data_IF_722603124197
#
_entry.id   IF_722603124197
#
_cell.length_a   1.000
_cell.length_b   1.000
_cell.length_c   1.000
_cell.angle_alpha   90.00
_cell.angle_beta   90.00
_cell.angle_gamma   90.00
#
_symmetry.space_group_name_H-M   'P 1'
#
loop_
_entity.id
_entity.type
_entity.pdbx_description
1 polymer ?
#
# COMPACT_ATOMS: atom_id res chain seq x y z
N UNK A 1 -34.73 13.08 -11.76
CA UNK A 1 -34.89 14.54 -10.62
C UNK A 1 -33.78 14.62 -10.46
N UNK A 2 -32.68 16.05 -10.62
CA UNK A 2 -31.79 16.98 -11.11
C UNK A 2 -31.21 17.04 -9.82
N UNK A 3 -29.47 16.52 -9.39
CA UNK A 3 -28.89 16.89 -8.41
C UNK A 3 -28.05 18.50 -8.64
N UNK A 4 -28.49 19.37 -7.70
CA UNK A 4 -27.76 20.47 -7.64
C UNK A 4 -27.83 20.98 -5.98
N UNK A 5 -27.04 20.88 -5.18
CA UNK A 5 -25.79 21.43 -5.08
C UNK A 5 -25.22 22.03 -3.57
N UNK A 6 -23.58 22.43 -3.43
CA UNK A 6 -23.66 22.81 -2.33
C UNK A 6 -23.58 22.42 -0.62
N UNK A 7 -22.51 22.37 -0.26
CA UNK A 7 -21.71 22.22 0.66
C UNK A 7 -20.18 22.37 0.24
N UNK A 8 -19.83 23.40 0.29
CA UNK A 8 -18.13 23.85 -0.21
C UNK A 8 -17.92 24.06 1.57
N UNK A 9 -16.95 23.15 2.42
CA UNK A 9 -16.74 23.63 3.25
C UNK A 9 -15.21 24.65 3.08
N UNK A 10 -15.30 25.78 3.33
CA UNK A 10 -14.46 26.75 3.33
C UNK A 10 -13.07 26.12 3.48
N UNK A 11 -12.48 25.30 3.39
CA UNK A 11 -10.59 25.79 3.76
C UNK A 11 -9.61 26.55 2.98
N UNK A 12 -8.76 27.10 3.37
CA UNK A 12 -8.32 27.64 2.71
C UNK A 12 -7.37 27.18 2.76
N UNK A 13 -7.42 26.82 1.07
CA UNK A 13 -6.26 26.14 0.59
C UNK A 13 -6.34 26.14 -1.49
N UNK A 14 -6.58 27.42 -1.49
CA UNK A 14 -6.69 27.99 -3.15
C UNK A 14 -5.45 27.95 -3.04
N UNK A 15 -4.22 27.01 -3.68
CA UNK A 15 -3.67 27.04 -4.67
C UNK A 15 -3.49 26.20 -5.76
N UNK A 16 -4.38 26.01 -6.87
CA UNK A 16 -3.96 24.94 -8.03
C UNK A 16 -4.57 23.31 -7.30
N UNK A 17 -5.37 23.30 -7.39
CA UNK A 17 -5.89 21.64 -7.95
C UNK A 17 -5.85 21.32 -9.35
N UNK A 18 -4.67 21.14 -9.85
CA UNK A 18 -5.40 20.36 -11.33
C UNK A 18 -6.01 19.87 -11.45
N UNK A 19 -6.92 19.50 -12.51
CA UNK A 19 -8.35 18.44 -12.74
C UNK A 19 -7.24 17.16 -12.47
N UNK A 20 -7.92 16.36 -11.72
CA UNK A 20 -7.68 14.83 -11.35
C UNK A 20 -7.68 14.32 -13.19
N UNK A 21 -6.61 13.30 -13.74
CA UNK A 21 -6.31 12.48 -14.37
C UNK A 21 -6.77 11.44 -14.15
N UNK A 22 -7.59 11.12 -15.58
CA UNK A 22 -8.34 9.44 -15.35
C UNK A 22 -7.87 8.67 -16.39
N UNK A 23 -7.12 7.65 -16.37
CA UNK A 23 -6.88 6.21 -17.50
C UNK A 23 -8.03 5.78 -17.17
N UNK A 24 -7.62 5.09 -18.89
CA UNK A 24 -8.99 3.96 -19.36
C UNK A 24 -9.21 2.63 -17.64
N UNK A 25 -8.08 2.55 -17.14
CA UNK A 25 -8.12 1.67 -15.72
C UNK A 25 -8.88 2.49 -15.05
N UNK A 26 -8.74 3.46 -14.83
CA UNK A 26 -9.72 3.98 -13.71
C UNK A 26 -10.97 4.30 -14.02
N UNK A 27 -11.50 4.84 -15.18
CA UNK A 27 -12.86 4.65 -15.92
C UNK A 27 -13.42 3.49 -15.14
N UNK A 28 -12.86 2.23 -16.39
CA UNK A 28 -13.54 0.85 -16.24
C UNK A 28 -13.40 0.42 -14.55
N UNK A 29 -12.74 0.34 -13.63
CA UNK A 29 -12.60 -0.25 -12.28
C UNK A 29 -13.82 0.81 -11.89
N UNK A 30 -13.98 1.98 -11.83
CA UNK A 30 -15.09 3.39 -11.15
C UNK A 30 -16.27 2.94 -11.55
N UNK A 31 -16.50 2.71 -13.45
CA UNK A 31 -17.68 1.78 -13.89
C UNK A 31 -17.94 0.62 -13.22
N UNK A 32 -17.15 -0.14 -13.16
CA UNK A 32 -17.65 -1.46 -12.98
C UNK A 32 -18.13 -2.01 -11.38
N UNK A 33 -17.36 -0.86 -10.85
CA UNK A 33 -18.19 -0.96 -9.19
C UNK A 33 -18.77 -0.18 -8.89
N UNK A 34 -19.29 0.74 -9.53
CA UNK A 34 -20.62 1.64 -9.41
C UNK A 34 -21.45 0.43 -9.82
N UNK A 35 -21.43 -0.10 -11.03
CA UNK A 35 -22.85 -1.03 -11.69
C UNK A 35 -22.49 -2.27 -10.42
N UNK A 36 -21.38 -2.71 -9.91
CA UNK A 36 -21.88 -4.31 -8.49
C UNK A 36 -22.60 -2.87 -7.57
N UNK A 37 -22.43 -2.02 -7.42
CA UNK A 37 -23.13 -1.43 -6.12
C UNK A 37 -24.82 -1.36 -6.80
N UNK A 38 -25.08 -0.80 -7.64
CA UNK A 38 -26.48 -0.91 -8.41
C UNK A 38 -27.04 -2.30 -8.35
N UNK A 39 -26.46 -3.41 -8.74
CA UNK A 39 -26.69 -4.49 -8.40
C UNK A 39 -26.86 -5.38 -7.04
N UNK A 40 -27.04 -4.70 -6.07
CA UNK A 40 -26.67 -4.73 -4.99
C UNK A 40 -25.78 -6.21 -4.29
N UNK A 41 -24.42 -6.09 -5.22
CA UNK A 41 -23.31 -7.16 -4.66
C UNK A 41 -22.88 -6.81 -3.37
N UNK A 42 -22.65 -5.64 -2.57
CA UNK A 42 -21.98 -5.51 -1.32
C UNK A 42 -23.34 -5.32 -0.23
N UNK A 43 -22.61 -5.43 0.60
CA UNK A 43 -22.86 -6.22 1.94
C UNK A 43 -23.93 -5.16 2.92
N UNK A 44 -23.06 -3.60 2.25
CA UNK A 44 -24.17 -2.59 2.30
C UNK A 44 -23.57 -1.48 1.47
N UNK A 45 -24.57 -0.48 0.65
CA UNK A 45 -23.86 0.28 0.01
C UNK A 45 -23.29 1.70 0.40
N UNK A 46 -21.98 2.04 -0.10
CA UNK A 46 -20.78 3.15 0.76
C UNK A 46 -21.58 4.12 1.14
N UNK A 47 -21.74 4.78 2.62
CA UNK A 47 -22.20 6.15 2.91
C UNK A 47 -21.54 6.73 4.18
N UNK A 48 -20.60 7.55 3.77
CA UNK A 48 -20.26 7.83 4.49
C UNK A 48 -20.89 9.65 5.05
N UNK A 49 -21.32 9.30 6.13
CA UNK A 49 -21.82 10.41 6.58
C UNK A 49 -21.46 11.81 6.89
N UNK A 50 -20.63 11.60 7.57
CA UNK A 50 -18.99 12.60 7.97
C UNK A 50 -17.84 12.64 7.65
N UNK A 51 -17.34 13.53 7.07
CA UNK A 51 -15.81 13.77 7.76
C UNK A 51 -15.21 14.96 8.17
N UNK A 52 -14.44 14.74 8.96
CA UNK A 52 -13.33 15.95 8.99
C UNK A 52 -11.66 15.75 9.13
N UNK A 53 -11.07 16.71 9.45
CA UNK A 53 -9.80 16.43 9.30
C UNK A 53 -9.08 16.83 10.81
N UNK A 54 -8.78 16.35 11.82
CA UNK A 54 -8.79 16.93 13.33
C UNK A 54 -7.31 17.58 13.32
N UNK A 55 -8.00 18.63 14.15
CA UNK A 55 -6.58 19.19 14.75
C UNK A 55 -5.73 18.73 15.26
N UNK A 56 -4.59 19.37 14.69
CA UNK A 56 -3.23 18.71 15.48
C UNK A 56 -2.02 18.81 14.03
N UNK A 57 -0.93 18.18 14.73
CA UNK A 57 0.51 18.47 14.02
C UNK A 57 0.15 17.34 12.36
N UNK A 58 -0.50 15.85 12.56
CA UNK A 58 -0.76 15.03 11.40
C UNK A 58 -1.97 15.38 10.59
N UNK A 59 -3.04 16.05 11.12
CA UNK A 59 -3.92 16.68 9.90
C UNK A 59 -5.17 15.15 9.89
N UNK A 60 -5.55 14.27 10.44
CA UNK A 60 -5.96 12.98 10.33
C UNK A 60 -7.50 13.46 9.88
N UNK A 61 -7.40 12.33 8.75
CA UNK A 61 -8.87 12.29 7.95
C UNK A 61 -9.66 11.43 9.10
N UNK A 62 -10.91 11.85 9.49
CA UNK A 62 -11.62 10.53 10.17
C UNK A 62 -13.24 10.95 9.51
N UNK A 63 -13.91 9.48 8.92
CA UNK A 63 -14.91 9.51 7.79
C UNK A 63 -16.08 8.40 9.04
N UNK A 64 -17.12 8.78 9.36
CA UNK A 64 -18.12 8.13 9.53
C UNK A 64 -18.79 7.09 8.99
N UNK A 65 -18.78 5.82 8.68
CA UNK A 65 -19.45 4.91 8.12
C UNK A 65 -19.65 3.78 9.39
N UNK A 66 -21.11 3.91 9.70
CA UNK A 66 -21.89 3.72 10.29
C UNK A 66 -22.08 2.26 9.85
N UNK A 67 -22.33 1.69 9.00
CA UNK A 67 -22.62 0.64 8.01
C UNK A 67 -21.96 -0.43 8.45
N UNK A 68 -20.95 0.01 8.12
CA UNK A 68 -19.41 -1.27 8.22
C UNK A 68 -19.63 -1.42 9.43
N UNK A 69 -19.64 -0.61 10.14
CA UNK A 69 -19.45 -1.10 11.93
C UNK A 69 -20.19 -2.52 12.34
N UNK A 70 -21.44 -2.82 11.44
CA UNK A 70 -21.91 -3.98 12.20
C UNK A 70 -22.61 -4.81 10.89
N UNK A 71 -22.24 -4.10 9.97
CA UNK A 71 -22.91 -4.90 8.59
C UNK A 71 -21.63 -5.84 7.35
N UNK A 72 -19.77 -5.60 8.24
CA UNK A 72 -18.73 -6.01 7.65
C UNK A 72 -18.91 -7.59 8.98
N UNK A 73 -18.06 -8.67 7.62
CA UNK A 73 -17.83 -9.48 8.10
C UNK A 73 -16.56 -9.85 9.45
N UNK A 74 -16.70 -10.66 10.46
CA UNK A 74 -16.34 -10.48 11.44
C UNK A 74 -14.63 -10.91 11.21
N UNK A 75 -13.80 -10.56 11.64
CA UNK A 75 -12.09 -11.06 10.96
C UNK A 75 -12.38 -12.42 12.02
N UNK A 76 -10.96 -13.38 10.75
CA UNK A 76 -10.62 -14.36 11.71
C UNK A 76 -10.12 -14.11 12.56
N UNK A 77 -9.72 -15.45 13.50
CA UNK A 77 -8.61 -15.60 14.57
C UNK A 77 -7.32 -15.32 14.03
N UNK A 78 -6.66 -14.47 14.34
CA UNK A 78 -5.26 -14.52 13.96
C UNK A 78 -4.69 -14.66 14.98
N UNK A 79 -3.37 -15.38 15.01
CA UNK A 79 -3.02 -15.77 16.68
C UNK A 79 -1.53 -15.22 16.14
N UNK A 80 -0.86 -15.25 14.52
CA UNK A 80 0.46 -14.89 14.10
C UNK A 80 0.43 -14.31 12.61
N UNK A 81 1.83 -13.41 12.42
CA UNK A 81 1.59 -13.01 11.11
C UNK A 81 1.71 -14.11 10.03
N UNK A 82 2.56 -15.32 10.37
CA UNK A 82 2.80 -16.53 9.68
C UNK A 82 2.00 -17.68 9.79
N UNK A 83 0.75 -17.80 9.91
CA UNK A 83 -0.48 -17.91 9.86
C UNK A 83 -0.86 -19.00 8.58
N UNK A 84 -0.55 -19.91 8.69
CA UNK A 84 -0.99 -20.92 7.08
C UNK A 84 -2.52 -20.66 6.74
N UNK A 85 -2.34 -20.66 5.32
CA UNK A 85 -3.63 -20.48 4.57
C UNK A 85 -4.54 -21.16 5.07
N UNK A 86 -6.15 -21.32 5.53
CA UNK A 86 -6.62 -22.59 5.52
C UNK A 86 -8.13 -22.17 4.77
N UNK A 87 -8.37 -23.26 4.04
CA UNK A 87 -9.69 -23.68 2.92
C UNK A 87 -10.80 -23.67 3.95
N UNK A 88 -11.14 -23.96 4.82
CA UNK A 88 -12.23 -24.14 5.59
C UNK A 88 -13.12 -22.47 6.06
N UNK A 89 -11.87 -21.72 6.50
CA UNK A 89 -11.75 -20.49 6.33
C UNK A 89 -12.89 -19.50 5.06
N UNK A 90 -13.24 -18.83 5.18
CA UNK A 90 -13.47 -17.57 4.21
C UNK A 90 -12.54 -17.31 3.23
N UNK A 91 -12.15 -17.67 2.10
CA UNK A 91 -11.00 -17.40 1.30
C UNK A 91 -11.81 -16.48 -0.22
N UNK A 92 -10.83 -16.19 -0.82
CA UNK A 92 -11.01 -15.65 -2.32
C UNK A 92 -11.71 -16.10 -3.25
N UNK A 93 -11.37 -17.90 -3.10
CA UNK A 93 -11.77 -18.85 -4.23
C UNK A 93 -13.35 -18.77 -4.30
N UNK A 94 -14.25 -18.83 -3.03
CA UNK A 94 -15.50 -18.36 -2.94
C UNK A 94 -16.02 -17.22 -3.13
N UNK A 95 -15.13 -16.83 -4.08
CA UNK A 95 -15.96 -15.53 -4.56
C UNK A 95 -16.87 -15.90 -5.51
N UNK A 96 -18.28 -14.80 -5.59
CA UNK A 96 -19.31 -15.13 -6.97
C UNK A 96 -19.04 -14.47 -7.94
N UNK A 97 -19.25 -14.58 -9.07
CA UNK A 97 -18.65 -14.00 -10.38
C UNK A 97 -19.12 -12.26 -10.49
N UNK A 98 -20.10 -12.12 -9.65
CA UNK A 98 -20.81 -10.73 -9.28
C UNK A 98 -20.05 -10.01 -8.44
N UNK A 99 -19.06 -10.11 -8.23
CA UNK A 99 -17.84 -9.70 -7.12
C UNK A 99 -16.88 -9.44 -8.12
N UNK A 100 -16.44 -10.09 -8.82
CA UNK A 100 -15.86 -9.66 -10.03
C UNK A 100 -15.27 -8.69 -10.83
N UNK A 101 -14.56 -7.71 -10.59
CA UNK A 101 -14.52 -6.05 -11.48
C UNK A 101 -13.79 -7.24 -12.99
N UNK A 102 -12.37 -7.41 -12.83
CA UNK A 102 -11.46 -7.84 -13.85
C UNK A 102 -10.72 -8.92 -14.20
N UNK A 103 -10.57 -9.49 -14.97
CA UNK A 103 -9.15 -9.93 -14.99
C UNK A 103 -7.46 -9.13 -15.64
N UNK A 104 -7.04 -10.13 -14.83
CA UNK A 104 -5.47 -9.07 -15.30
C UNK A 104 -4.68 -9.29 -16.35
N UNK A 105 -4.47 -10.76 -16.57
CA UNK A 105 -4.34 -11.81 -17.56
C UNK A 105 -4.93 -11.76 -18.18
N UNK A 106 -4.32 -12.13 -19.83
CA UNK A 106 -5.38 -12.85 -20.90
C UNK A 106 -5.29 -14.35 -20.64
N UNK A 107 -4.56 -14.64 -20.10
CA UNK A 107 -3.81 -16.46 -20.34
C UNK A 107 -4.40 -17.08 -19.30
N UNK A 108 -4.18 -16.81 -18.09
CA UNK A 108 -4.37 -17.12 -16.35
C UNK A 108 -5.58 -16.13 -15.77
N UNK A 109 -6.60 -16.56 -15.52
CA UNK A 109 -7.93 -15.93 -14.47
C UNK A 109 -7.38 -16.16 -13.42
N UNK A 110 -6.19 -15.70 -12.76
CA UNK A 110 -5.50 -16.07 -11.24
C UNK A 110 -5.44 -14.56 -10.86
N UNK A 111 -4.90 -13.83 -11.62
CA UNK A 111 -4.62 -12.27 -10.76
C UNK A 111 -6.02 -11.66 -11.31
N UNK A 112 -6.46 -11.19 -10.24
CA UNK A 112 -8.14 -10.93 -11.02
C UNK A 112 -8.44 -9.40 -9.76
N UNK A 113 -9.11 -8.63 -10.14
CA UNK A 113 -9.66 -7.67 -9.43
C UNK A 113 -11.20 -7.71 -8.97
N UNK A 114 -11.40 -7.65 -7.75
CA UNK A 114 -12.48 -7.87 -6.98
C UNK A 114 -13.22 -6.82 -6.32
N UNK A 115 -14.74 -6.31 -6.18
CA UNK A 115 -14.92 -5.37 -5.60
C UNK A 115 -14.38 -5.89 -3.55
N UNK A 116 -14.56 -4.89 -2.99
CA UNK A 116 -14.81 -4.80 -1.41
C UNK A 116 -16.13 -4.80 -1.04
N UNK A 117 -16.72 -6.13 -0.69
CA UNK A 117 -18.26 -6.48 -0.36
C UNK A 117 -18.47 -5.48 1.03
N UNK A 118 -17.13 -5.19 2.06
CA UNK A 118 -17.66 -3.66 2.59
C UNK A 118 -16.80 -2.68 2.62
N UNK A 119 -16.57 -1.95 2.05
CA UNK A 119 -15.86 -0.90 1.52
C UNK A 119 -15.99 0.37 2.37
N UNK A 120 -14.79 0.44 2.05
CA UNK A 120 -14.33 1.75 3.49
C UNK A 120 -14.47 3.20 2.91
N UNK A 121 -14.04 3.18 1.32
CA UNK A 121 -14.08 4.53 0.84
C UNK A 121 -14.46 4.19 -0.57
N UNK A 122 -14.71 5.30 -1.28
CA UNK A 122 -15.53 5.02 -3.33
C UNK A 122 -14.32 4.22 -3.90
N UNK A 123 -14.73 3.28 -4.36
CA UNK A 123 -14.27 2.68 -5.39
C UNK A 123 -12.99 1.17 -4.72
N UNK A 124 -13.35 1.16 -3.34
CA UNK A 124 -12.86 0.03 -2.57
C UNK A 124 -12.71 -1.12 -2.73
N UNK A 125 -11.60 -1.58 -3.52
CA UNK A 125 -11.72 -3.14 -4.19
C UNK A 125 -10.45 -3.47 -3.70
N UNK A 126 -9.92 -4.93 -4.26
CA UNK A 126 -9.24 -5.78 -3.87
C UNK A 126 -8.29 -6.29 -5.12
N UNK A 127 -7.32 -6.40 -4.98
CA UNK A 127 -6.19 -7.04 -6.42
C UNK A 127 -5.97 -8.58 -5.62
N UNK A 128 -6.38 -9.70 -6.23
CA UNK A 128 -6.01 -10.87 -5.60
C UNK A 128 -5.18 -11.92 -6.78
N UNK A 129 -3.97 -11.65 -6.18
CA UNK A 129 -2.71 -12.10 -7.23
C UNK A 129 -2.59 -13.60 -6.43
N UNK A 130 -2.62 -14.46 -8.03
CA UNK A 130 -1.81 -15.93 -7.82
C UNK A 130 -3.39 -16.42 -6.92
N UNK A 131 -4.71 -16.16 -7.03
CA UNK A 131 -6.16 -16.91 -6.19
C UNK A 131 -5.99 -18.14 -5.93
N UNK A 132 -5.70 -19.15 -7.19
CA UNK A 132 -5.65 -20.60 -7.01
C UNK A 132 -4.38 -20.81 -6.01
N UNK A 133 -3.27 -20.49 -5.89
CA UNK A 133 -2.53 -20.39 -5.34
C UNK A 133 -2.40 -20.52 -3.84
N UNK A 134 -3.89 -20.26 -3.27
CA UNK A 134 -4.59 -19.99 -1.80
C UNK A 134 -2.92 -19.70 -1.11
N UNK A 135 -2.84 -18.64 -1.32
CA UNK A 135 -1.16 -17.98 -0.55
C UNK A 135 -1.89 -17.12 0.66
N UNK A 136 -1.10 -17.38 1.81
CA UNK A 136 -1.45 -17.00 2.94
C UNK A 136 -1.24 -14.89 3.24
N UNK A 137 -2.17 -14.47 3.34
CA UNK A 137 -2.15 -13.21 3.60
C UNK A 137 -0.51 -13.06 3.85
N UNK A 138 0.74 -12.90 3.35
CA UNK A 138 1.69 -12.43 2.97
C UNK A 138 1.94 -12.19 1.56
N UNK A 139 3.04 -11.24 1.79
CA UNK A 139 3.57 -10.37 0.57
C UNK A 139 4.57 -11.25 -0.22
N UNK A 140 4.10 -11.58 -1.44
CA UNK A 140 5.01 -12.09 -2.38
C UNK A 140 5.46 -11.25 -3.51
N UNK A 141 7.06 -10.97 -3.97
CA UNK A 141 7.74 -10.47 -5.21
C UNK A 141 6.41 -10.50 -6.14
N UNK A 142 5.28 -11.73 -6.53
CA UNK A 142 4.69 -11.35 -7.58
C UNK A 142 3.37 -10.75 -7.16
N UNK A 143 3.01 -10.45 -6.20
CA UNK A 143 1.79 -9.65 -5.75
C UNK A 143 2.48 -8.33 -5.45
N UNK A 144 3.19 -7.94 -4.83
CA UNK A 144 4.62 -6.79 -4.49
C UNK A 144 4.26 -6.04 -6.38
N UNK A 145 4.97 -6.54 -7.43
CA UNK A 145 5.01 -6.36 -8.56
C UNK A 145 3.83 -5.86 -9.45
N UNK A 146 2.70 -6.52 -8.92
CA UNK A 146 1.19 -6.28 -9.32
C UNK A 146 0.51 -5.39 -8.38
N UNK A 147 0.90 -4.90 -7.54
CA UNK A 147 -0.01 -4.15 -6.70
C UNK A 147 0.95 -2.73 -7.88
N UNK A 148 2.39 -2.69 -7.65
CA UNK A 148 2.65 -1.87 -8.37
C UNK A 148 2.82 -1.19 -10.20
N UNK A 149 2.38 -2.24 -10.52
CA UNK A 149 1.79 -2.48 -11.93
C UNK A 149 0.68 -1.78 -11.85
N UNK A 150 -0.60 -2.12 -11.01
CA UNK A 150 -1.88 -1.67 -10.83
C UNK A 150 -1.94 -0.25 -10.45
N UNK A 151 -0.97 0.26 -9.38
CA UNK A 151 -0.83 1.84 -9.64
C UNK A 151 0.02 2.69 -10.76
N UNK A 152 0.48 2.07 -11.41
CA UNK A 152 1.10 2.69 -12.51
C UNK A 152 0.55 2.74 -13.33
N UNK A 153 -0.92 1.94 -13.68
CA UNK A 153 -1.83 2.18 -15.07
C UNK A 153 -2.72 3.16 -14.17
N UNK A 154 -3.06 3.72 -13.01
CA UNK A 154 -3.69 4.62 -12.59
C UNK A 154 -2.95 6.23 -12.90
N UNK A 155 -3.55 7.58 -13.77
CA UNK A 155 -3.27 8.37 -13.66
C UNK A 155 -3.69 9.35 -12.62
N UNK A 156 -4.85 8.61 -12.03
CA UNK A 156 -5.66 9.60 -11.00
C UNK A 156 -4.71 9.62 -9.64
N UNK A 157 -4.34 11.00 -9.02
CA UNK A 157 -4.14 11.59 -7.99
C UNK A 157 -4.30 10.65 -6.49
N UNK A 158 -5.69 10.39 -6.81
CA UNK A 158 -6.70 10.11 -5.81
C UNK A 158 -6.35 8.54 -5.41
N UNK A 159 -5.83 7.70 -6.04
CA UNK A 159 -6.08 5.88 -6.24
C UNK A 159 -4.64 5.87 -4.77
N UNK A 160 -4.97 4.54 -4.32
CA UNK A 160 -4.39 4.58 -3.00
C UNK A 160 -4.35 2.41 -3.25
N UNK A 161 -3.26 2.31 -2.93
CA UNK A 161 -3.03 0.96 -2.92
C UNK A 161 -2.18 0.45 -1.99
N UNK A 162 -2.83 -0.73 -0.78
CA UNK A 162 -2.49 -0.78 0.58
C UNK A 162 -2.53 -2.52 0.91
N UNK A 163 -1.61 -2.24 1.82
CA UNK A 163 -1.10 -3.89 2.32
C UNK A 163 -1.56 -3.67 3.53
N UNK A 164 -2.47 -4.80 4.35
CA UNK A 164 -2.40 -5.02 5.71
C UNK A 164 -2.24 -6.29 5.69
N UNK A 165 -1.19 -6.59 6.58
CA UNK A 165 -0.94 -8.40 7.51
C UNK A 165 -1.42 -8.77 8.41
N UNK A 166 -1.78 -9.66 8.78
CA UNK A 166 -2.87 -10.64 9.56
C UNK A 166 -2.57 -9.99 11.21
N UNK A 167 -1.41 -9.53 11.29
CA UNK A 167 -1.44 -8.78 12.63
C UNK A 167 -1.45 -7.31 12.48
N UNK A 168 -1.87 -6.98 11.57
CA UNK A 168 -2.25 -5.63 10.79
C UNK A 168 -3.19 -5.00 10.76
N UNK A 169 -4.17 -5.45 11.57
CA UNK A 169 -5.70 -5.33 10.91
C UNK A 169 -6.71 -6.62 9.59
N UNK A 170 -5.66 -7.13 8.79
CA UNK A 170 -6.15 -7.62 8.00
C UNK A 170 -7.70 -9.08 8.40
N UNK A 171 -8.11 -8.87 7.52
CA UNK A 171 -9.65 -9.95 8.28
C UNK A 171 -9.67 -10.92 8.06
N UNK A 172 -9.11 -11.03 6.47
CA UNK A 172 -8.88 -12.84 5.73
C UNK A 172 -7.78 -13.38 5.61
N UNK A 173 -6.90 -14.12 5.84
CA UNK A 173 -6.27 -14.58 5.57
C UNK A 173 -5.84 -15.60 4.17
N UNK A 174 -5.42 -14.68 3.43
CA UNK A 174 -5.38 -15.11 1.56
C UNK A 174 -5.19 -13.93 0.71
N UNK A 175 -3.70 -13.84 0.54
CA UNK A 175 -3.43 -13.19 -0.07
C UNK A 175 -4.36 -11.61 -0.98
N UNK A 176 -4.04 -10.76 -0.38
CA UNK A 176 -4.91 -9.69 -1.12
C UNK A 176 -3.87 -8.38 -0.82
N UNK A 177 -4.50 -7.54 -1.86
CA UNK A 177 -4.24 -5.92 -1.67
C UNK A 177 -5.16 -5.09 -1.47
N UNK A 178 -5.44 -3.86 -0.93
CA UNK A 178 -6.87 -2.93 -1.40
C UNK A 178 -6.21 -1.64 -2.18
N UNK A 179 -7.43 -1.39 -3.49
CA UNK A 179 -7.56 -0.58 -3.73
C UNK A 179 -8.89 0.40 -3.44
N UNK A 180 -8.40 1.84 -3.69
CA UNK A 180 -9.56 2.54 -3.42
C UNK A 180 -9.28 4.05 -3.68
N UNK A 181 -10.29 4.91 -3.58
CA UNK A 181 -9.58 6.44 -4.22
C UNK A 181 -10.31 7.67 -2.98
N UNK A 182 -8.94 7.81 -2.85
CA UNK A 182 -9.18 8.88 -1.60
C UNK A 182 -8.95 10.52 -1.83
N UNK A 183 -9.87 11.31 -1.91
CA UNK A 183 -10.13 12.61 -2.61
C UNK A 183 -9.49 13.51 -1.38
N UNK A 184 -8.38 12.69 -0.63
CA UNK A 184 -7.88 13.84 0.06
C UNK A 184 -6.27 13.11 0.17
N UNK A 185 -5.46 14.48 0.68
CA UNK A 185 -4.30 14.20 0.39
C UNK A 185 -3.42 13.54 1.45
N UNK A 186 -2.70 12.53 1.71
CA UNK A 186 -2.69 12.12 3.52
C UNK A 186 -1.63 12.78 3.71
N UNK A 187 -0.90 12.38 4.39
CA UNK A 187 0.26 13.05 5.19
C UNK A 187 1.81 13.12 4.59
N UNK A 188 2.04 11.97 3.92
CA UNK A 188 2.83 11.60 3.23
C UNK A 188 2.96 12.45 1.97
N UNK A 189 1.79 12.90 1.35
CA UNK A 189 1.76 14.06 -0.11
C UNK A 189 1.92 15.42 0.69
N UNK A 190 1.49 15.68 1.62
CA UNK A 190 1.98 16.88 2.44
C UNK A 190 3.42 17.30 2.62
N UNK A 191 4.31 16.37 2.82
CA UNK A 191 5.57 15.79 3.66
C UNK A 191 5.81 16.49 2.27
N UNK A 192 6.69 17.54 2.33
CA UNK A 192 7.85 18.24 1.27
C UNK A 192 9.20 18.01 2.36
N UNK A 193 9.91 16.63 2.07
CA UNK A 193 10.63 16.16 2.80
C UNK A 193 11.78 17.08 2.47
N UNK A 194 11.70 17.91 3.53
CA UNK A 194 13.40 19.44 3.16
C UNK A 194 14.42 18.53 4.26
N UNK A 195 15.02 17.59 2.67
CA UNK A 195 15.93 16.61 3.26
C UNK A 195 17.34 17.40 3.54
N UNK A 196 17.90 17.76 4.43
CA UNK A 196 19.29 17.89 4.52
C UNK A 196 20.66 17.34 3.79
N UNK A 197 20.16 15.48 4.31
CA UNK A 197 21.29 14.67 3.48
C UNK A 197 20.62 13.77 3.51
N UNK A 198 21.58 12.54 3.19
CA UNK A 198 21.15 11.22 2.87
C UNK A 198 21.94 10.46 3.66
N UNK A 199 21.22 9.58 3.99
CA UNK A 199 22.00 8.31 5.53
C UNK A 199 21.48 6.97 5.31
N UNK A 200 22.38 6.34 5.62
CA UNK A 200 22.51 4.54 5.74
C UNK A 200 23.22 4.52 6.92
N UNK A 201 22.39 2.99 7.35
CA UNK A 201 23.65 2.35 8.26
C UNK A 201 23.70 0.62 7.92
N UNK A 202 25.27 0.13 7.50
CA UNK A 202 25.35 -1.25 7.86
C UNK A 202 24.92 -2.14 8.76
N UNK A 203 24.86 -2.66 8.66
CA UNK A 203 24.61 -3.58 10.10
C UNK A 203 24.72 -5.66 9.80
N UNK A 204 25.32 -5.80 10.55
CA UNK A 204 25.55 -7.28 10.30
C UNK A 204 25.25 -7.98 12.13
N UNK A 205 24.41 -9.41 12.17
CA UNK A 205 24.80 -9.64 13.09
C UNK A 205 25.53 -10.45 13.81
N UNK A 206 26.10 -10.55 14.69
CA UNK A 206 26.92 -11.04 15.64
C UNK A 206 26.43 -12.50 16.07
N UNK A 207 27.49 -13.48 16.59
CA UNK A 207 27.70 -14.86 17.02
C UNK A 207 26.38 -14.96 18.00
N UNK A 208 25.39 -13.77 18.27
CA UNK A 208 24.02 -14.06 19.24
C UNK A 208 22.75 -13.87 18.26
N UNK A 209 23.06 -13.76 17.26
CA UNK A 209 21.93 -13.07 15.61
C UNK A 209 21.58 -12.11 16.46
N UNK A 210 21.98 -11.00 16.84
CA UNK A 210 21.37 -9.38 17.29
C UNK A 210 22.43 -8.74 16.35
N UNK A 211 21.62 -7.93 15.33
CA UNK A 211 22.02 -6.85 14.30
C UNK A 211 22.78 -5.64 15.04
N UNK A 212 24.00 -5.45 14.73
CA UNK A 212 24.71 -4.04 14.79
C UNK A 212 25.37 -3.57 13.88
N UNK A 213 25.06 -2.10 14.14
CA UNK A 213 25.82 -1.12 13.21
C UNK A 213 27.46 -1.40 12.90
N UNK A 214 27.88 -1.52 11.37
CA UNK A 214 29.34 -1.88 11.35
C UNK A 214 29.51 -0.46 10.75
N UNK A 215 28.69 0.02 9.87
CA UNK A 215 29.39 1.38 9.04
C UNK A 215 28.20 1.76 8.90
N UNK A 216 28.89 3.03 8.91
CA UNK A 216 27.69 4.61 8.51
C UNK A 216 27.97 5.49 7.00
N UNK A 217 27.01 5.88 6.58
CA UNK A 217 27.33 6.48 5.31
C UNK A 217 26.40 7.95 5.70
N UNK A 218 26.51 8.91 5.17
CA UNK A 218 26.01 10.28 4.99
C UNK A 218 26.77 11.05 4.43
N UNK A 219 25.37 12.29 3.46
CA UNK A 219 26.33 13.45 2.76
C UNK A 219 25.02 13.93 2.83
N UNK A 220 25.48 15.68 2.99
CA UNK A 220 24.46 16.71 2.37
C UNK A 220 23.91 16.19 1.38
N UNK A 221 22.57 17.08 0.71
CA UNK A 221 22.03 16.76 -0.07
C UNK A 221 22.52 17.80 -0.92
N UNK A 222 22.43 18.09 -2.78
CA UNK A 222 22.94 18.76 -3.45
C UNK A 222 21.61 20.12 -3.97
N UNK A 223 21.52 21.24 -4.22
CA UNK A 223 20.39 22.04 -4.11
C UNK A 223 19.39 21.52 -5.24
N UNK A 224 20.11 20.27 -5.98
CA UNK A 224 18.99 20.15 -6.67
C UNK A 224 18.58 18.45 -6.74
N UNK A 225 19.09 17.70 -5.65
CA UNK A 225 17.91 16.69 -4.83
C UNK A 225 17.16 16.99 -3.84
N UNK A 226 17.71 18.56 -3.35
CA UNK A 226 16.95 18.74 -1.88
C UNK A 226 15.35 19.43 -2.53
N UNK A 227 15.09 19.10 -3.62
CA UNK A 227 13.98 19.79 -4.46
C UNK A 227 13.26 18.01 -5.14
N UNK A 228 13.77 17.42 -5.10
CA UNK A 228 13.09 15.54 -5.13
C UNK A 228 12.36 15.38 -4.16
N UNK A 229 11.44 14.60 -4.35
CA UNK A 229 10.12 13.78 -3.47
C UNK A 229 10.93 12.22 -2.98
N UNK A 230 10.85 12.28 -0.94
CA UNK A 230 10.79 11.68 -0.31
C UNK A 230 11.72 10.12 -1.18
N UNK A 231 10.27 9.56 -1.91
CA UNK A 231 10.94 8.28 -2.50
C UNK A 231 12.18 8.37 -3.33
N UNK A 232 12.65 9.28 -4.52
CA UNK A 232 13.66 9.55 -5.03
C UNK A 232 14.70 9.52 -4.42
N UNK A 233 14.67 10.18 -2.66
CA UNK A 233 15.92 10.83 -1.84
C UNK A 233 16.30 9.27 -1.70
N UNK A 234 14.85 8.22 -0.89
CA UNK A 234 15.07 6.69 -1.00
C UNK A 234 15.90 5.62 -1.43
N UNK A 235 15.53 5.78 -3.44
CA UNK A 235 16.74 5.27 -4.17
C UNK A 235 17.80 5.49 -4.19
N UNK A 236 17.61 7.24 -3.96
CA UNK A 236 19.24 7.42 -4.06
C UNK A 236 19.83 7.13 -2.89
N UNK A 237 19.82 7.38 -1.59
CA UNK A 237 20.36 6.95 -0.59
C UNK A 237 20.85 5.16 -0.77
N UNK A 238 19.73 4.40 -1.43
CA UNK A 238 20.18 2.99 -1.55
C UNK A 238 21.37 2.85 -2.25
N UNK A 239 21.33 3.63 -4.12
CA UNK A 239 22.10 3.63 -4.91
C UNK A 239 23.37 3.57 -4.21
N UNK A 240 24.07 4.86 -3.45
CA UNK A 240 24.93 5.40 -3.20
C UNK A 240 25.35 4.74 -2.12
N UNK A 241 24.44 4.19 -1.12
CA UNK A 241 24.73 3.16 -0.35
C UNK A 241 25.70 2.05 -0.43
N UNK A 242 24.92 1.68 -1.35
CA UNK A 242 25.85 0.31 -2.21
C UNK A 242 26.85 0.74 -2.88
N UNK A 243 27.23 1.68 -3.40
CA UNK A 243 28.53 1.72 -4.24
C UNK A 243 29.44 2.16 -3.20
N UNK A 244 29.17 2.82 -2.03
CA UNK A 244 30.12 3.01 -1.10
C UNK A 244 30.93 2.14 0.17
N UNK A 245 29.83 1.07 0.12
CA UNK A 245 30.10 -0.17 1.07
C UNK A 245 30.25 -1.55 0.00
N UNK A 246 30.58 -1.21 -1.51
CA UNK A 246 30.77 -2.31 -2.70
C UNK A 246 31.53 -3.57 -2.37
N UNK A 247 32.93 -3.10 -1.52
CA UNK A 247 33.66 -3.78 -1.11
C UNK A 247 33.06 -4.72 -0.13
N UNK A 248 32.68 -4.40 0.60
CA UNK A 248 31.63 -5.09 1.62
C UNK A 248 30.46 -6.07 1.57
N UNK A 249 29.98 -5.83 0.20
CA UNK A 249 28.81 -6.27 -0.16
C UNK A 249 29.12 -7.38 -1.22
N UNK A 250 30.10 -7.36 -2.08
CA UNK A 250 30.48 -8.10 -3.38
C UNK A 250 30.51 -9.74 -3.01
N UNK A 251 29.76 -10.49 -3.77
CA UNK A 251 29.93 -11.65 -3.13
C UNK A 251 29.11 -12.18 -1.90
N UNK A 252 28.22 -11.26 -1.24
CA UNK A 252 27.89 -11.49 0.03
C UNK A 252 26.08 -11.43 -0.44
N UNK A 253 25.40 -12.37 0.15
CA UNK A 253 23.55 -11.59 0.05
C UNK A 253 23.26 -10.57 1.74
N UNK A 254 22.55 -9.64 0.80
CA UNK A 254 22.25 -8.87 1.88
C UNK A 254 20.69 -8.07 1.52
N UNK A 255 20.15 -7.51 2.84
CA UNK A 255 18.70 -7.13 2.46
C UNK A 255 18.81 -5.46 2.89
N UNK A 256 18.06 -5.44 2.47
CA UNK A 256 17.80 -3.47 2.26
C UNK A 256 16.94 -3.31 3.12
N UNK A 257 16.66 -2.40 3.91
CA UNK A 257 15.90 -2.02 4.54
C UNK A 257 15.47 -0.12 4.73
N UNK A 258 14.76 0.45 3.61
CA UNK A 258 13.96 1.33 3.68
C UNK A 258 12.85 1.55 4.47
N UNK A 259 12.40 3.32 4.55
CA UNK A 259 11.27 3.34 5.27
C UNK A 259 9.90 4.02 4.46
N UNK A 260 10.67 4.14 3.17
CA UNK A 260 9.05 3.62 2.50
C UNK A 260 8.48 2.88 2.02
N UNK A 261 8.71 1.40 2.78
CA UNK A 261 7.75 1.14 2.94
C UNK A 261 6.93 0.80 4.31
N UNK A 262 6.97 1.58 5.27
CA UNK A 262 6.28 1.78 6.22
C UNK A 262 7.24 3.39 6.82
N UNK A 263 6.36 4.18 7.17
CA UNK A 263 5.99 5.24 8.21
C UNK A 263 7.55 5.73 8.96
N UNK A 264 8.38 6.84 8.65
CA UNK A 264 8.96 7.94 9.28
C UNK A 264 9.70 7.38 9.90
N UNK A 265 11.30 7.52 9.30
CA UNK A 265 12.34 7.99 9.90
C UNK A 265 13.81 7.44 8.96
N UNK A 266 14.48 8.48 8.29
CA UNK A 266 15.73 7.56 7.36
C UNK A 266 16.40 7.52 8.40
N UNK A 267 16.70 5.73 8.62
CA UNK A 267 17.68 5.32 8.80
C UNK A 267 17.76 3.70 8.28
N UNK A 268 18.20 4.07 6.85
CA UNK A 268 18.46 2.73 5.93
C UNK A 268 19.30 1.35 6.85
N UNK A 269 18.99 0.19 6.46
CA UNK A 269 19.95 -0.44 6.99
C UNK A 269 19.95 -1.77 6.11
N UNK A 270 21.24 -1.86 6.18
CA UNK A 270 21.75 -3.17 4.96
C UNK A 270 22.50 -4.00 5.89
N UNK A 271 21.89 -5.23 5.63
CA UNK A 271 22.02 -6.21 6.69
C UNK A 271 23.09 -7.23 5.51
N UNK A 272 23.98 -7.50 6.13
CA UNK A 272 25.02 -8.72 5.70
C UNK A 272 24.50 -9.93 5.97
N UNK A 273 23.95 -10.61 5.26
CA UNK A 273 23.95 -12.41 5.94
C UNK A 273 25.04 -13.40 5.08
N UNK A 274 25.83 -13.71 6.56
CA UNK A 274 26.81 -14.78 6.04
C UNK A 274 26.47 -15.57 6.30
N UNK A 275 26.11 -16.52 4.94
CA UNK A 275 25.59 -17.78 5.39
C UNK A 275 27.03 -18.55 4.52
N UNK A 276 28.11 -18.60 5.90
CA UNK A 276 29.00 -19.63 5.39
C UNK A 276 28.47 -21.22 6.07
N UNK A 277 28.22 -21.51 4.90
CA UNK A 277 27.91 -23.08 5.11
C UNK A 277 29.57 -23.80 5.46
N UNK A 278 29.69 -23.92 6.86
CA UNK A 278 30.34 -25.34 7.06
C UNK A 278 30.02 -26.04 6.37
N UNK A 279 30.92 -26.77 5.17
CA UNK A 279 31.20 -28.02 5.25
C UNK A 279 31.58 -28.97 5.91
#
# INVERSE_FOLDING_TARGET
>A
MSYNSSTEANCVCSEDIKKDEESNFDLVLKEKWMEAQKNEVFRYILNIQDSKILEGKYHFLVQLNIDRGYKRRSPESIISMNQPFNEKDFNFIKLVSEEQIMNLNNTDKDDIIAINASPIEYCHSLLLPQRCKQLPQLVTKHSLVKAVELFSLSLSSYIRVAFNSLCAFASVNHLHWHLYYLKWRMLLEYIIQVGIGLGAVLKQPRDNGILQPIAYFSRKLKLTESKKKAFHLECLVIKEAILYWQHCLIGRNFTVLSFSLIIFEALLFMIINNYLHKS
#
